data_IF_710803521462
#
_entry.id   IF_710803521462
#
_cell.length_a   1.000
_cell.length_b   1.000
_cell.length_c   1.000
_cell.angle_alpha   90.00
_cell.angle_beta   90.00
_cell.angle_gamma   90.00
#
_symmetry.space_group_name_H-M   'P 1'
#
loop_
_entity.id
_entity.type
_entity.pdbx_description
1 polymer ?
#
# COMPACT_ATOMS: atom_id res chain seq x y z
N UNK A 1 2.15 33.80 -23.93
CA UNK A 1 0.72 33.51 -22.73
C UNK A 1 1.30 32.28 -21.95
N UNK A 2 1.56 32.64 -20.95
CA UNK A 2 2.22 32.17 -19.09
C UNK A 2 1.57 31.09 -19.35
N UNK A 3 1.32 29.59 -19.44
CA UNK A 3 0.40 28.90 -18.78
C UNK A 3 1.33 28.47 -17.32
N UNK A 4 0.72 29.20 -16.20
CA UNK A 4 1.05 28.76 -14.57
C UNK A 4 -0.12 27.47 -14.53
N UNK A 5 0.64 26.65 -14.68
CA UNK A 5 0.14 24.84 -14.15
C UNK A 5 0.02 25.16 -12.23
N UNK A 6 -0.88 25.78 -11.98
CA UNK A 6 -1.58 25.71 -10.25
C UNK A 6 -1.49 24.42 -10.64
N UNK A 7 -0.60 23.70 -9.13
CA UNK A 7 -0.26 22.33 -8.71
C UNK A 7 -1.21 22.49 -7.96
N UNK A 8 -2.65 21.89 -7.77
CA UNK A 8 -3.74 21.60 -6.32
C UNK A 8 -2.95 21.81 -5.07
N UNK A 9 -2.92 22.37 -3.55
CA UNK A 9 -2.22 22.15 -2.59
C UNK A 9 -2.76 20.83 -2.46
N UNK A 10 -1.59 19.99 -1.44
CA UNK A 10 -1.21 18.78 -1.39
C UNK A 10 -2.51 18.47 -0.38
N UNK A 11 -3.35 17.48 -0.11
CA UNK A 11 -4.13 17.66 0.64
C UNK A 11 -3.29 17.80 2.63
N UNK A 12 -4.12 17.87 3.58
CA UNK A 12 -3.79 18.55 4.83
C UNK A 12 -2.79 17.27 5.71
N UNK A 13 -3.10 15.93 5.00
CA UNK A 13 -2.84 14.72 5.86
C UNK A 13 -1.42 14.52 4.94
N UNK A 14 -1.16 15.53 3.87
CA UNK A 14 0.50 15.26 3.05
C UNK A 14 1.07 16.34 4.29
N UNK A 15 0.94 16.99 4.63
CA UNK A 15 1.81 17.64 5.42
C UNK A 15 2.14 17.42 6.74
N UNK A 16 1.28 16.01 7.23
CA UNK A 16 1.40 15.65 8.54
C UNK A 16 2.32 14.33 8.53
N UNK A 17 3.62 14.63 8.31
CA UNK A 17 4.58 13.48 8.73
C UNK A 17 4.06 11.99 8.56
N UNK A 18 3.81 11.68 7.18
CA UNK A 18 4.34 10.90 6.72
C UNK A 18 5.81 10.59 6.81
N UNK A 19 6.17 9.69 7.33
CA UNK A 19 7.89 9.39 7.88
C UNK A 19 8.40 10.10 6.96
N UNK A 20 9.24 10.79 6.86
CA UNK A 20 10.62 11.09 6.08
C UNK A 20 10.95 10.32 5.55
N UNK A 21 11.18 10.42 4.32
CA UNK A 21 11.97 9.35 3.59
C UNK A 21 12.92 7.92 4.82
N UNK A 22 12.56 7.55 4.79
CA UNK A 22 13.14 6.39 5.97
C UNK A 22 15.17 6.67 5.42
N UNK A 23 15.88 7.09 6.35
CA UNK A 23 17.06 7.51 6.01
C UNK A 23 17.25 5.45 5.87
N UNK A 24 18.08 5.28 4.58
CA UNK A 24 18.19 4.24 3.65
C UNK A 24 18.50 2.90 5.13
N UNK A 25 17.04 2.36 5.53
CA UNK A 25 17.59 1.09 6.54
C UNK A 25 18.16 0.60 6.03
N UNK A 26 19.29 -0.34 6.43
CA UNK A 26 20.54 -1.39 5.86
C UNK A 26 19.10 -2.53 6.40
N UNK A 27 18.65 -3.32 5.46
CA UNK A 27 17.47 -4.29 5.17
C UNK A 27 18.19 -5.11 5.97
N UNK A 28 17.60 -5.99 6.88
CA UNK A 28 17.83 -7.24 7.27
C UNK A 28 18.26 -8.01 6.27
N UNK A 29 19.81 -8.33 6.15
CA UNK A 29 20.05 -9.60 5.10
C UNK A 29 19.42 -10.83 5.22
N UNK A 30 18.32 -10.77 4.30
CA UNK A 30 17.98 -11.85 3.82
C UNK A 30 18.44 -12.27 2.00
N UNK A 31 18.94 -13.18 2.03
CA UNK A 31 19.58 -13.62 0.62
C UNK A 31 19.31 -12.82 -0.48
N UNK A 32 20.32 -12.43 -0.98
CA UNK A 32 20.64 -11.95 -2.57
C UNK A 32 19.21 -10.82 -2.92
N UNK A 33 19.18 -9.82 -2.27
CA UNK A 33 18.17 -8.55 -2.79
C UNK A 33 19.55 -7.28 -3.50
N UNK A 34 19.76 -7.03 -4.32
CA UNK A 34 20.32 -5.56 -4.54
C UNK A 34 20.03 -4.29 -3.97
N UNK A 35 20.95 -3.85 -3.40
CA UNK A 35 20.78 -2.70 -2.58
C UNK A 35 19.77 -1.57 -3.31
N UNK A 36 18.72 -1.25 -3.38
CA UNK A 36 17.97 -0.18 -4.02
C UNK A 36 17.52 1.53 -3.08
N UNK A 37 17.84 2.10 -3.32
CA UNK A 37 17.36 3.29 -2.91
C UNK A 37 15.72 3.68 -3.05
N UNK A 38 14.94 3.44 -1.95
CA UNK A 38 13.91 3.15 -1.85
C UNK A 38 13.14 4.63 -1.45
N UNK A 39 11.91 4.95 -2.13
CA UNK A 39 11.10 6.02 -2.13
C UNK A 39 9.39 5.78 -1.38
N UNK A 40 9.12 6.57 -0.79
CA UNK A 40 7.42 6.37 -0.34
C UNK A 40 6.90 8.33 -0.96
N UNK A 41 6.27 8.12 -1.72
CA UNK A 41 5.80 9.46 -2.40
C UNK A 41 4.29 9.50 -2.38
N UNK A 42 3.45 10.44 -2.13
CA UNK A 42 1.79 10.58 -2.63
C UNK A 42 1.87 10.45 -3.92
N UNK A 43 0.63 9.27 -4.01
CA UNK A 43 -0.07 9.05 -5.77
C UNK A 43 -0.52 10.49 -5.96
N UNK A 44 -0.73 10.69 -7.15
CA UNK A 44 -0.81 11.45 -7.96
C UNK A 44 -1.54 11.17 -9.00
N UNK A 45 -2.78 12.07 -9.22
CA UNK A 45 -3.70 11.42 -10.59
C UNK A 45 -2.94 11.20 -11.68
N UNK A 46 -1.72 11.54 -12.33
CA UNK A 46 -0.69 11.43 -13.22
C UNK A 46 0.08 9.92 -13.14
N UNK A 47 -0.03 9.55 -12.13
CA UNK A 47 0.20 8.29 -11.62
C UNK A 47 -0.75 7.26 -11.92
N UNK A 48 -1.97 7.15 -12.49
CA UNK A 48 -3.13 6.50 -11.98
C UNK A 48 -2.68 5.65 -13.12
N UNK A 49 -2.46 5.98 -14.55
CA UNK A 49 -2.26 4.44 -15.59
C UNK A 49 -1.20 3.89 -15.27
N UNK A 50 0.17 4.29 -14.54
CA UNK A 50 1.02 3.21 -14.13
C UNK A 50 0.59 2.02 -13.13
N UNK A 51 -0.05 2.70 -11.87
CA UNK A 51 -0.81 2.16 -11.12
C UNK A 51 -2.09 1.15 -11.32
N UNK A 52 -2.80 1.66 -12.69
CA UNK A 52 -4.38 0.82 -12.93
C UNK A 52 -2.82 -0.32 -13.61
N UNK A 53 -1.76 -0.01 -14.52
CA UNK A 53 -1.28 -1.68 -15.14
C UNK A 53 -0.41 -2.13 -14.45
N UNK A 54 -0.09 -1.69 -13.47
CA UNK A 54 0.49 -2.58 -11.90
C UNK A 54 -0.70 -3.71 -11.51
N UNK A 55 -1.71 -2.95 -11.03
CA UNK A 55 -3.30 -3.25 -10.64
C UNK A 55 -3.80 -4.29 -11.53
N UNK A 56 -3.93 -4.26 -12.95
CA UNK A 56 -4.27 -5.40 -13.72
C UNK A 56 -3.47 -6.48 -13.71
N UNK A 57 -2.54 -6.70 -13.42
CA UNK A 57 -1.49 -7.30 -13.81
C UNK A 57 -1.46 -8.37 -12.77
N UNK A 58 -1.84 -7.45 -11.44
CA UNK A 58 -1.96 -8.57 -9.98
C UNK A 58 -3.17 -8.98 -9.31
N UNK A 59 -4.13 -8.94 -10.32
CA UNK A 59 -5.87 -9.32 -9.86
C UNK A 59 -6.85 -9.38 -11.02
N UNK A 60 -7.19 -10.52 -10.97
CA UNK A 60 -8.33 -11.11 -11.88
C UNK A 60 -9.39 -9.86 -11.82
N UNK A 61 -10.15 -9.53 -10.51
CA UNK A 61 -11.12 -8.42 -10.31
C UNK A 61 -10.27 -6.87 -9.46
N UNK A 62 -9.25 -6.27 -10.77
CA UNK A 62 -8.29 -4.99 -10.30
C UNK A 62 -9.46 -4.26 -9.76
N UNK A 63 -9.44 -3.34 -8.90
CA UNK A 63 -9.49 -1.57 -8.96
C UNK A 63 -9.48 -0.84 -10.29
N UNK A 64 -10.74 -0.26 -10.68
CA UNK A 64 -10.55 0.26 -12.15
C UNK A 64 -9.76 1.75 -11.64
N UNK A 65 -9.27 2.45 -12.81
CA UNK A 65 -8.78 3.69 -12.67
C UNK A 65 -9.97 4.72 -11.93
N UNK A 66 -10.96 4.95 -11.81
CA UNK A 66 -11.94 5.36 -11.61
C UNK A 66 -11.65 5.50 -9.80
N UNK A 67 -11.96 3.99 -8.84
CA UNK A 67 -11.86 3.66 -7.65
C UNK A 67 -10.65 4.71 -7.33
N UNK A 68 -9.59 4.40 -7.76
CA UNK A 68 -8.07 5.38 -7.44
C UNK A 68 -7.96 6.64 -7.43
N UNK A 69 -8.90 7.67 -8.95
CA UNK A 69 -9.43 8.73 -8.79
C UNK A 69 -10.07 8.95 -7.13
N UNK A 70 -11.29 8.30 -7.47
CA UNK A 70 -12.25 8.39 -6.60
C UNK A 70 -11.94 8.50 -4.48
N UNK A 71 -10.53 7.62 -4.59
CA UNK A 71 -9.79 7.65 -3.17
C UNK A 71 -9.17 9.18 -3.28
N UNK A 72 -8.85 9.20 -4.17
CA UNK A 72 -7.34 10.51 -4.54
C UNK A 72 -8.62 11.90 -3.95
N UNK A 73 -9.68 11.85 -4.95
CA UNK A 73 -10.68 13.16 -4.54
C UNK A 73 -11.03 12.92 -3.08
N UNK A 74 -11.40 12.07 -2.49
CA UNK A 74 -11.71 11.98 -1.07
C UNK A 74 -10.57 12.42 -0.22
N UNK A 75 -9.46 12.20 -0.44
CA UNK A 75 -8.23 12.93 0.55
C UNK A 75 -7.54 11.76 0.80
N UNK A 76 -7.91 10.35 0.71
CA UNK A 76 -7.72 8.94 1.06
C UNK A 76 -6.07 9.39 0.68
N UNK A 77 -4.89 8.67 2.12
CA UNK A 77 -3.83 8.12 1.84
C UNK A 77 -3.11 7.74 0.59
N UNK A 78 -2.99 7.35 0.09
CA UNK A 78 -2.58 7.16 -1.31
C UNK A 78 -1.06 7.08 -1.50
N UNK A 79 -0.19 5.42 -1.32
CA UNK A 79 1.22 6.57 -1.51
C UNK A 79 1.62 5.24 -2.81
N UNK A 80 3.00 5.73 -3.21
CA UNK A 80 3.50 4.60 -4.17
C UNK A 80 5.37 4.46 -3.59
N UNK A 81 5.25 3.29 -3.38
CA UNK A 81 6.74 2.89 -2.95
C UNK A 81 7.36 2.68 -4.38
N UNK A 82 8.71 3.29 -4.84
CA UNK A 82 9.27 3.52 -6.06
C UNK A 82 10.82 3.19 -5.25
N UNK A 83 11.72 2.92 -6.80
CA UNK A 83 12.99 2.84 -6.80
C UNK A 83 13.72 3.27 -7.72
N UNK A 84 15.43 3.36 -7.49
CA UNK A 84 15.51 3.54 -8.74
C UNK A 84 15.76 2.73 -9.70
N UNK A 85 15.97 2.23 -11.19
CA UNK A 85 16.01 1.06 -11.73
C UNK A 85 17.69 0.52 -11.28
N UNK A 86 17.59 -0.40 -11.73
CA UNK A 86 18.85 -1.44 -11.57
C UNK A 86 19.55 -1.21 -12.89
N UNK A 87 20.91 -1.60 -13.05
CA UNK A 87 20.90 -1.90 -14.32
C UNK A 87 21.19 -2.62 -15.14
N UNK A 88 20.38 -2.62 -16.18
CA UNK A 88 19.46 -3.52 -16.91
C UNK A 88 17.89 -3.53 -16.80
N UNK A 89 17.63 -3.15 -15.72
CA UNK A 89 16.42 -3.23 -15.70
C UNK A 89 15.21 -2.24 -16.55
N UNK A 90 14.21 -2.86 -17.04
CA UNK A 90 13.16 -2.19 -17.74
C UNK A 90 11.92 -1.94 -16.76
N UNK A 91 11.65 -0.47 -16.70
CA UNK A 91 10.34 -0.26 -15.80
C UNK A 91 9.23 -0.30 -16.23
N UNK A 92 8.72 -1.31 -15.24
CA UNK A 92 7.01 -1.70 -15.91
C UNK A 92 5.90 -1.58 -14.87
N UNK A 93 5.20 -0.51 -14.95
CA UNK A 93 4.95 0.49 -16.42
C UNK A 93 5.82 1.29 -16.58
N UNK A 94 6.44 1.85 -17.92
CA UNK A 94 7.36 2.84 -17.72
C UNK A 94 6.90 4.33 -17.15
N UNK A 95 7.67 4.97 -16.54
CA UNK A 95 7.50 6.11 -15.57
C UNK A 95 8.30 7.24 -16.64
N UNK A 96 7.97 8.62 -16.62
CA UNK A 96 8.63 9.51 -17.05
C UNK A 96 10.09 9.81 -16.17
N UNK A 97 9.96 9.68 -14.88
CA UNK A 97 10.79 9.74 -14.40
C UNK A 97 12.02 8.74 -13.93
N UNK A 98 11.62 7.94 -14.91
CA UNK A 98 12.70 6.29 -15.48
C UNK A 98 12.70 5.65 -13.84
N UNK A 99 12.03 6.04 -12.93
CA UNK A 99 11.95 5.04 -11.76
C UNK A 99 11.19 3.95 -11.65
N UNK A 100 11.30 3.10 -10.91
CA UNK A 100 10.44 2.11 -11.01
C UNK A 100 9.37 1.76 -9.65
N UNK A 101 8.33 1.52 -10.67
CA UNK A 101 7.15 1.30 -9.13
C UNK A 101 7.32 0.07 -8.62
N UNK A 102 7.87 -0.16 -7.46
CA UNK A 102 7.43 -1.22 -6.59
C UNK A 102 6.41 -1.99 -6.10
N UNK A 103 5.48 -0.86 -5.67
CA UNK A 103 4.03 -1.14 -5.17
C UNK A 103 3.41 -0.06 -5.03
N UNK A 104 2.33 -0.22 -4.36
CA UNK A 104 1.60 1.00 -4.22
C UNK A 104 0.55 0.81 -2.36
N UNK A 105 -0.17 1.34 -2.08
CA UNK A 105 -1.14 1.73 -0.63
C UNK A 105 -1.64 2.51 -0.67
N UNK A 106 -2.96 2.23 -0.47
CA UNK A 106 -4.27 3.05 -0.55
C UNK A 106 -4.89 2.93 0.76
N UNK A 107 -5.37 3.99 1.91
CA UNK A 107 -5.69 3.97 3.39
C UNK A 107 -7.01 4.88 3.68
N UNK A 108 -7.78 4.74 4.26
CA UNK A 108 -9.06 5.54 4.39
C UNK A 108 -8.68 5.69 5.90
N UNK A 109 -8.22 7.07 6.72
CA UNK A 109 -8.61 7.26 7.91
C UNK A 109 -9.49 7.43 8.72
N UNK A 110 -9.94 6.68 9.91
CA UNK A 110 -11.26 6.99 10.64
C UNK A 110 -11.22 7.58 12.13
N UNK A 111 -11.74 7.18 12.77
CA UNK A 111 -11.56 7.70 14.14
C UNK A 111 -10.72 6.32 14.70
N UNK A 112 -9.82 6.78 15.63
CA UNK A 112 -9.39 6.10 16.10
C UNK A 112 -8.58 4.39 15.18
N UNK A 113 -8.44 4.57 14.37
CA UNK A 113 -8.31 3.52 12.94
C UNK A 113 -7.85 3.95 12.04
N UNK A 114 -7.61 2.73 11.32
CA UNK A 114 -7.19 3.16 10.15
C UNK A 114 -7.64 1.90 9.03
N UNK A 115 -8.43 2.17 7.94
CA UNK A 115 -8.31 1.05 6.85
C UNK A 115 -7.55 0.94 5.84
N UNK A 116 -6.80 -0.19 5.54
CA UNK A 116 -6.12 -0.64 4.35
C UNK A 116 -7.04 -0.77 3.45
N UNK A 117 -7.38 -0.41 2.29
CA UNK A 117 -8.11 -0.36 1.45
C UNK A 117 -7.70 -1.40 -0.09
N UNK A 118 -6.42 -0.74 -0.09
CA UNK A 118 -5.85 -1.61 -1.48
C UNK A 118 -3.82 -1.83 -1.17
N UNK A 119 -3.31 -3.08 -1.31
CA UNK A 119 -1.67 -2.98 -1.06
C UNK A 119 -1.41 -4.07 -2.06
N UNK A 120 -0.35 -3.46 -3.22
CA UNK A 120 -0.18 -4.22 -4.16
C UNK A 120 0.73 -4.22 -4.38
N UNK A 121 1.62 -5.14 -4.68
CA UNK A 121 3.18 -5.15 -4.92
C UNK A 121 3.03 -5.88 -6.56
N UNK A 122 3.88 -4.88 -7.33
CA UNK A 122 4.06 -5.54 -8.62
C UNK A 122 4.45 -6.56 -9.40
N UNK A 123 4.20 -7.67 -9.76
CA UNK A 123 4.10 -8.76 -10.08
C UNK A 123 5.33 -8.98 -10.58
N UNK A 124 6.32 -8.16 -11.02
CA UNK A 124 7.63 -8.99 -10.92
C UNK A 124 9.02 -8.65 -9.51
N UNK A 125 8.72 -7.94 -8.72
CA UNK A 125 8.67 -7.17 -7.56
C UNK A 125 7.89 -7.86 -5.92
N UNK A 126 7.08 -9.13 -6.53
CA UNK A 126 6.52 -9.90 -5.39
C UNK A 126 7.44 -11.02 -4.60
N UNK A 127 7.62 -11.27 -3.61
CA UNK A 127 8.50 -12.85 -2.98
C UNK A 127 9.73 -11.65 -2.19
N UNK A 128 9.84 -10.25 -2.66
CA UNK A 128 10.93 -9.80 -2.07
C UNK A 128 10.70 -8.95 -0.69
N UNK A 129 9.68 -9.02 0.10
CA UNK A 129 9.48 -8.62 1.39
C UNK A 129 8.60 -7.28 1.25
N UNK A 130 8.96 -6.19 -0.06
CA UNK A 130 7.92 -5.32 -0.40
C UNK A 130 6.79 -4.79 0.58
N UNK A 131 5.64 -6.18 -0.03
CA UNK A 131 4.34 -5.81 1.44
C UNK A 131 4.35 -6.11 2.70
N UNK A 132 5.41 -6.54 3.36
CA UNK A 132 5.88 -6.03 4.58
C UNK A 132 6.69 -5.06 5.04
N UNK A 133 7.14 -4.48 4.43
CA UNK A 133 7.47 -3.38 4.42
C UNK A 133 6.76 -1.69 4.35
N UNK A 134 5.53 -2.12 3.28
CA UNK A 134 4.49 -1.49 3.15
C UNK A 134 3.56 -1.01 4.24
N UNK A 135 3.66 -2.15 5.31
CA UNK A 135 2.71 -2.39 6.28
C UNK A 135 3.16 -1.75 7.26
N UNK A 136 4.89 -2.40 7.27
CA UNK A 136 5.80 -1.31 8.28
C UNK A 136 5.42 0.11 8.23
N UNK A 137 5.36 0.77 6.77
CA UNK A 137 5.60 1.93 6.95
C UNK A 137 3.85 2.46 6.83
N UNK A 138 2.61 2.12 7.12
CA UNK A 138 1.43 2.15 7.27
C UNK A 138 1.13 1.90 8.53
N UNK A 139 2.07 0.85 9.29
CA UNK A 139 1.51 1.08 10.76
C UNK A 139 2.05 1.88 11.47
N UNK A 140 3.19 2.62 10.99
CA UNK A 140 4.19 3.50 12.02
C UNK A 140 3.28 5.01 11.57
N UNK A 141 2.84 4.95 10.34
CA UNK A 141 1.77 6.13 9.87
C UNK A 141 1.12 5.94 10.69
N UNK A 142 -0.21 5.05 11.00
CA UNK A 142 -1.15 5.15 11.56
C UNK A 142 -0.55 5.18 12.90
N UNK A 143 -0.15 4.42 13.55
CA UNK A 143 -0.11 5.11 14.85
C UNK A 143 0.64 7.01 15.41
N UNK A 144 0.90 7.49 13.95
CA UNK A 144 1.80 9.28 14.03
C UNK A 144 0.00 9.61 13.93
N UNK A 145 -0.89 8.79 13.48
CA UNK A 145 -2.17 9.88 13.41
C UNK A 145 -3.42 9.39 14.99
N UNK A 146 -2.39 8.85 15.35
CA UNK A 146 -3.09 8.46 16.66
C UNK A 146 -3.91 7.34 16.67
N UNK A 147 -4.25 6.56 15.35
CA UNK A 147 -5.08 5.22 15.53
C UNK A 147 -4.69 3.86 16.32
N UNK A 148 -5.13 3.27 16.56
CA UNK A 148 -5.32 2.42 17.81
C UNK A 148 -4.80 0.55 16.68
N UNK A 149 -5.81 1.19 15.71
CA UNK A 149 -6.40 -0.34 14.76
C UNK A 149 -6.15 -0.17 13.42
N UNK A 150 -5.08 -0.84 12.82
CA UNK A 150 -5.55 -1.19 11.22
C UNK A 150 -6.40 -2.18 11.02
N UNK A 151 -7.72 -1.67 10.17
CA UNK A 151 -8.16 -2.92 9.58
C UNK A 151 -8.06 -3.22 8.04
N UNK A 152 -8.96 -4.35 7.41
CA UNK A 152 -8.57 -4.52 5.98
C UNK A 152 -9.28 -5.66 5.82
N UNK A 153 -10.00 -5.94 5.00
CA UNK A 153 -10.86 -6.74 3.74
C UNK A 153 -9.48 -7.27 2.60
N UNK A 154 -9.73 -9.26 3.13
CA UNK A 154 -8.96 -9.40 2.14
C UNK A 154 -10.13 -10.47 1.20
N UNK A 155 -9.91 -10.79 0.17
CA UNK A 155 -10.63 -12.08 -0.35
C UNK A 155 -10.26 -13.22 0.48
N UNK A 156 -11.24 -14.66 0.68
CA UNK A 156 -11.48 -15.60 1.69
C UNK A 156 -10.34 -16.57 0.41
N UNK A 157 -10.21 -16.47 -1.15
CA UNK A 157 -9.24 -16.96 -1.84
C UNK A 157 -8.17 -16.67 -1.99
N UNK A 158 -7.73 -15.32 -1.16
CA UNK A 158 -6.51 -14.88 -1.31
C UNK A 158 -5.13 -15.44 -0.27
N UNK A 159 -5.08 -16.61 -0.73
CA UNK A 159 -4.63 -17.10 0.82
C UNK A 159 -3.25 -16.76 1.11
N UNK A 160 -2.35 -16.49 -0.11
CA UNK A 160 -0.63 -15.89 0.14
C UNK A 160 -0.99 -14.35 1.01
N UNK A 161 -1.74 -12.96 0.80
CA UNK A 161 -1.94 -12.01 1.42
C UNK A 161 -2.81 -12.69 2.21
N UNK A 162 -3.45 -13.14 3.03
CA UNK A 162 -4.43 -13.81 4.49
C UNK A 162 -2.63 -14.13 4.93
N UNK A 163 -2.09 -15.13 4.49
CA UNK A 163 -0.53 -15.53 5.25
C UNK A 163 0.43 -14.37 5.85
N UNK A 164 0.38 -13.63 4.66
CA UNK A 164 0.80 -12.05 4.86
C UNK A 164 0.44 -11.67 6.21
N UNK A 165 -0.50 -11.06 6.32
CA UNK A 165 -1.27 -10.76 7.41
C UNK A 165 -1.13 -11.10 8.46
N UNK A 166 -1.64 -12.88 8.66
CA UNK A 166 -1.09 -13.55 9.57
C UNK A 166 -0.15 -13.37 10.53
N UNK A 167 1.23 -13.63 9.67
CA UNK A 167 2.11 -13.83 9.95
C UNK A 167 3.19 -12.33 10.70
N UNK A 168 1.93 -10.91 9.71
CA UNK A 168 1.87 -9.66 10.17
C UNK A 168 1.71 -9.35 11.70
N UNK A 169 0.91 -10.10 12.16
CA UNK A 169 0.33 -9.70 13.13
C UNK A 169 -1.60 -9.35 13.43
N UNK A 170 -2.02 -9.65 11.76
CA UNK A 170 -3.17 -9.24 11.93
C UNK A 170 -3.95 -10.47 12.50
N UNK A 171 -5.50 -10.61 13.29
CA UNK A 171 -6.07 -11.24 13.50
C UNK A 171 -7.56 -11.09 12.75
N UNK A 172 -7.97 -12.40 12.41
CA UNK A 172 -9.30 -12.58 11.91
C UNK A 172 -10.31 -12.17 12.82
N UNK A 173 -11.07 -11.42 12.44
CA UNK A 173 -12.00 -10.79 13.39
C UNK A 173 -13.74 -11.31 12.56
N UNK A 174 -13.86 -11.27 11.44
CA UNK A 174 -15.23 -11.67 10.87
C UNK A 174 -15.18 -12.16 9.29
N UNK A 175 -16.19 -12.19 9.29
CA UNK A 175 -16.51 -12.17 7.44
C UNK A 175 -17.69 -11.88 6.89
N UNK A 176 -17.58 -10.65 5.87
CA UNK A 176 -18.42 -10.14 4.64
C UNK A 176 -18.82 -10.96 4.06
N UNK A 177 -19.85 -11.43 3.80
CA UNK A 177 -20.30 -12.51 2.90
C UNK A 177 -20.44 -12.45 1.69
N UNK A 178 -20.69 -12.99 0.51
CA UNK A 178 -20.96 -12.03 -0.89
C UNK A 178 -20.48 -10.73 -0.93
N UNK A 179 -18.86 -10.60 -0.47
CA UNK A 179 -18.24 -9.37 -0.29
C UNK A 179 -18.09 -8.80 -1.98
N UNK A 180 -17.00 -9.61 -2.13
CA UNK A 180 -16.34 -9.13 -3.73
C UNK A 180 -17.23 -9.57 -4.93
N UNK A 181 -16.99 -9.39 -6.23
CA UNK A 181 -17.93 -9.97 -7.70
C UNK A 181 -16.15 -11.06 -7.29
N UNK A 182 -16.99 -11.90 -8.18
CA UNK A 182 -16.11 -12.95 -8.47
C UNK A 182 -16.94 -13.84 -9.83
N UNK A 183 -16.61 -13.26 -10.93
CA UNK A 183 -16.88 -13.83 -12.30
C UNK A 183 -18.80 -13.57 -12.09
N UNK A 184 -19.22 -14.52 -13.50
CA UNK A 184 -20.53 -14.23 -13.58
C UNK A 184 -21.68 -14.61 -12.75
N UNK A 185 -22.30 -13.45 -11.97
CA UNK A 185 -23.39 -13.56 -11.03
C UNK A 185 -22.67 -14.15 -9.72
N UNK A 186 -21.53 -14.74 -9.41
CA UNK A 186 -21.18 -15.12 -8.01
C UNK A 186 -20.31 -13.69 -6.89
N UNK A 187 -20.57 -13.89 -6.12
CA UNK A 187 -19.83 -13.21 -5.29
C UNK A 187 -18.83 -14.49 -4.19
N UNK A 188 -17.64 -13.71 -3.95
CA UNK A 188 -16.72 -14.03 -2.75
C UNK A 188 -16.94 -13.31 -1.51
N UNK A 189 -16.57 -13.92 -0.84
CA UNK A 189 -16.71 -13.63 0.95
C UNK A 189 -14.90 -12.90 1.15
N UNK A 190 -15.79 -11.83 1.89
CA UNK A 190 -14.40 -11.13 2.27
C UNK A 190 -13.85 -11.44 3.80
N UNK A 191 -12.84 -11.97 4.40
CA UNK A 191 -11.94 -12.09 5.77
C UNK A 191 -12.04 -10.74 5.83
N UNK A 192 -12.50 -10.35 6.89
CA UNK A 192 -12.08 -9.18 7.99
C UNK A 192 -10.96 -9.30 8.86
N UNK A 193 -10.11 -8.55 8.76
CA UNK A 193 -8.72 -8.45 9.54
C UNK A 193 -8.70 -7.23 10.12
N UNK A 194 -7.81 -7.23 11.68
CA UNK A 194 -7.55 -5.93 12.53
C UNK A 194 -6.33 -6.46 13.28
N UNK A 195 -5.52 -5.36 12.70
CA UNK A 195 -4.03 -5.35 13.71
C UNK A 195 -3.78 -4.31 14.86
N UNK A 196 -4.01 -4.46 16.12
CA UNK A 196 -3.98 -3.72 17.24
C UNK A 196 -2.81 -3.67 17.09
N UNK A 197 -2.73 -2.20 17.74
CA UNK A 197 -0.97 -1.26 17.23
C UNK A 197 -0.65 -0.80 18.75
N UNK A 198 -1.30 -0.81 19.63
CA UNK A 198 -1.17 -0.49 20.88
C UNK A 198 -0.51 -1.42 21.28
N UNK A 199 -0.95 -2.93 21.27
CA UNK A 199 -0.15 -4.56 21.56
C UNK A 199 1.19 -4.26 21.46
N UNK A 200 1.35 -3.76 20.22
CA UNK A 200 2.85 -3.88 19.63
C UNK A 200 3.95 -3.51 20.34
N UNK A 201 3.52 -2.37 21.01
CA UNK A 201 4.50 -1.64 22.01
C UNK A 201 5.17 -2.40 23.35
N UNK A 202 3.96 -3.00 23.49
CA UNK A 202 4.37 -3.65 24.83
C UNK A 202 5.46 -4.87 25.06
N UNK A 203 5.89 -5.42 23.48
CA UNK A 203 7.30 -6.21 23.76
C UNK A 203 8.41 -5.54 23.12
N UNK A 204 9.05 -4.33 23.02
CA UNK A 204 9.84 -3.65 22.65
C UNK A 204 10.16 -2.68 23.95
N UNK A 205 9.58 -3.08 25.13
CA UNK A 205 10.15 -2.17 25.73
C UNK A 205 10.56 -3.05 27.65
N UNK A 206 10.78 -4.53 26.98
CA UNK A 206 10.82 -5.30 27.99
C UNK A 206 12.38 -6.23 28.00
N UNK A 207 13.24 -4.84 27.00
CA UNK A 207 14.26 -6.50 26.72
C UNK A 207 15.68 -5.06 26.96
#
# INVERSE_FOLDING_TARGET
MNNTTTTAPLPTWASGLWPAPLEPQVQPRTASRPERLIVFEPMRESDLDAVQAVESQAYAHPWSRRHFHDSLKAGYPAMLLLSEALPGEVAHPPRADGRVLLGYLVAMPGVDEVHLLNITVATAHQRQGWARFMLDALALWSRGQGAQWVWLEVRQSNAPARALYERYGFAQVGVRKGYYPAGHFQREDAVVMSLNLVAAKAVESTQ
#
